data_IF_779431895597
#
_entry.id   IF_779431895597
#
_cell.length_a   1.000
_cell.length_b   1.000
_cell.length_c   1.000
_cell.angle_alpha   90.00
_cell.angle_beta   90.00
_cell.angle_gamma   90.00
#
_symmetry.space_group_name_H-M   'P 1'
#
loop_
_entity.id
_entity.type
_entity.pdbx_description
1 polymer ?
#
# COMPACT_ATOMS: atom_id res chain seq x y z
N UNK A 1 -30.11 -66.91 13.46
CA UNK A 1 -28.85 -66.03 14.58
C UNK A 1 -29.58 -64.77 14.13
N UNK A 2 -30.51 -64.16 14.42
CA UNK A 2 -30.93 -62.71 13.98
C UNK A 2 -30.17 -61.53 14.57
N UNK A 3 -29.31 -60.79 13.52
CA UNK A 3 -28.81 -59.79 14.32
C UNK A 3 -29.39 -58.63 14.48
N UNK A 4 -29.99 -57.94 15.45
CA UNK A 4 -30.90 -56.47 15.62
C UNK A 4 -30.23 -55.31 14.72
N UNK A 5 -30.68 -54.97 13.98
CA UNK A 5 -30.10 -53.72 13.28
C UNK A 5 -30.38 -52.42 14.22
N UNK A 6 -28.72 -51.89 14.24
CA UNK A 6 -28.79 -50.66 15.00
C UNK A 6 -29.36 -49.72 14.77
N UNK A 7 -30.95 -49.02 15.59
CA UNK A 7 -31.50 -48.26 15.56
C UNK A 7 -30.83 -47.18 15.68
N UNK A 8 -30.13 -46.89 16.75
CA UNK A 8 -29.29 -45.97 17.34
C UNK A 8 -28.20 -45.34 16.18
N UNK A 9 -27.46 -46.25 15.79
CA UNK A 9 -26.41 -45.73 14.37
C UNK A 9 -27.49 -45.04 13.53
N UNK A 10 -28.35 -45.66 12.93
CA UNK A 10 -29.12 -44.83 11.87
C UNK A 10 -29.82 -43.58 12.65
N UNK A 11 -29.93 -43.60 13.74
CA UNK A 11 -30.94 -42.29 13.68
C UNK A 11 -29.67 -41.40 14.24
N UNK A 12 -28.09 -41.61 14.69
CA UNK A 12 -27.34 -40.34 14.70
C UNK A 12 -27.04 -40.50 13.35
N UNK A 13 -26.61 -40.94 12.51
CA UNK A 13 -26.38 -40.59 10.72
C UNK A 13 -26.87 -40.14 10.44
N UNK A 14 -28.48 -40.35 10.53
CA UNK A 14 -29.69 -39.35 9.99
C UNK A 14 -29.19 -37.70 10.08
N UNK A 15 -28.88 -37.52 12.11
CA UNK A 15 -28.97 -36.15 12.33
C UNK A 15 -28.07 -35.69 11.76
N UNK A 16 -26.92 -36.18 11.75
CA UNK A 16 -25.46 -36.06 11.34
C UNK A 16 -25.26 -35.42 10.07
N UNK A 17 -26.29 -36.27 8.89
CA UNK A 17 -26.20 -35.97 7.76
C UNK A 17 -26.80 -34.72 7.84
N UNK A 18 -28.24 -34.62 7.83
CA UNK A 18 -29.15 -33.15 8.69
C UNK A 18 -28.42 -32.08 8.44
N UNK A 19 -27.45 -32.28 9.90
CA UNK A 19 -26.84 -31.02 10.32
C UNK A 19 -25.43 -30.48 9.04
N UNK A 20 -25.00 -31.58 8.68
CA UNK A 20 -24.01 -31.38 7.42
C UNK A 20 -24.77 -30.28 6.24
N UNK A 21 -25.82 -31.22 6.34
CA UNK A 21 -26.83 -30.70 5.11
C UNK A 21 -27.17 -28.99 5.19
N UNK A 22 -27.28 -28.52 6.48
CA UNK A 22 -28.05 -27.57 6.80
C UNK A 22 -26.37 -26.47 6.96
N UNK A 23 -24.96 -27.16 7.40
CA UNK A 23 -24.31 -25.98 7.16
C UNK A 23 -23.86 -25.93 5.88
N UNK A 24 -23.61 -26.72 5.28
CA UNK A 24 -23.38 -27.08 3.54
C UNK A 24 -24.56 -25.42 2.59
N UNK A 25 -25.88 -25.26 3.25
CA UNK A 25 -26.70 -24.87 2.54
C UNK A 25 -26.29 -23.76 2.93
N UNK A 26 -26.09 -23.42 4.52
CA UNK A 26 -25.42 -22.02 4.80
C UNK A 26 -23.97 -21.29 4.30
N UNK A 27 -23.27 -22.22 4.13
CA UNK A 27 -21.88 -21.84 3.44
C UNK A 27 -22.07 -21.66 1.73
N UNK A 28 -23.25 -22.11 1.04
CA UNK A 28 -23.98 -21.73 -0.07
C UNK A 28 -24.70 -20.26 -0.16
N UNK A 29 -25.01 -20.53 0.51
CA UNK A 29 -25.87 -18.79 0.32
C UNK A 29 -25.25 -17.87 0.89
N UNK A 30 -24.08 -17.67 2.33
CA UNK A 30 -22.83 -17.01 2.36
C UNK A 30 -22.14 -17.13 0.82
N UNK A 31 -21.74 -17.99 -0.03
CA UNK A 31 -21.06 -17.68 -1.18
C UNK A 31 -22.06 -17.01 -2.23
N UNK A 32 -22.78 -16.87 -2.44
CA UNK A 32 -24.06 -16.47 -3.58
C UNK A 32 -23.86 -14.63 -2.90
N UNK A 33 -24.07 -14.51 -1.41
CA UNK A 33 -24.06 -13.14 -0.76
C UNK A 33 -22.74 -12.64 -1.62
N UNK A 34 -21.80 -13.22 -1.47
CA UNK A 34 -20.22 -12.42 -1.13
C UNK A 34 -20.06 -12.38 -2.91
N UNK A 35 -20.59 -13.76 -4.10
CA UNK A 35 -20.19 -13.92 -5.49
C UNK A 35 -20.95 -12.80 -6.54
N UNK A 36 -22.36 -12.74 -5.87
CA UNK A 36 -23.69 -11.92 -6.82
C UNK A 36 -23.41 -10.59 -6.09
N UNK A 37 -24.07 -10.71 -4.98
CA UNK A 37 -24.50 -9.58 -4.66
C UNK A 37 -23.02 -8.32 -4.06
N UNK A 38 -22.24 -8.76 -4.05
CA UNK A 38 -21.06 -8.11 -3.42
C UNK A 38 -19.88 -8.19 -4.67
N UNK A 39 -20.09 -8.68 -5.65
CA UNK A 39 -19.56 -9.11 -6.68
C UNK A 39 -18.65 -7.68 -6.92
N UNK A 40 -19.39 -7.02 -7.82
CA UNK A 40 -18.77 -5.81 -8.43
C UNK A 40 -18.18 -4.88 -7.64
N UNK A 41 -18.18 -4.64 -6.16
CA UNK A 41 -17.66 -4.28 -5.03
C UNK A 41 -16.45 -4.88 -4.49
N UNK A 42 -16.22 -6.00 -4.37
CA UNK A 42 -15.00 -6.95 -4.41
C UNK A 42 -14.09 -6.61 -5.66
N UNK A 43 -14.80 -6.60 -7.05
CA UNK A 43 -13.66 -6.85 -7.86
C UNK A 43 -13.40 -5.17 -8.14
N UNK A 44 -14.24 -4.24 -7.86
CA UNK A 44 -13.50 -3.02 -7.84
C UNK A 44 -12.28 -2.60 -7.06
N UNK A 45 -12.56 -3.13 -5.47
CA UNK A 45 -11.19 -3.23 -4.60
C UNK A 45 -10.52 -3.81 -4.93
N UNK A 46 -10.59 -5.30 -5.55
CA UNK A 46 -9.52 -5.94 -6.30
C UNK A 46 -8.90 -5.22 -7.72
N UNK A 47 -9.29 -5.09 -8.27
CA UNK A 47 -8.59 -4.43 -9.71
C UNK A 47 -8.11 -2.71 -9.23
N UNK A 48 -8.10 -1.85 -8.30
CA UNK A 48 -7.56 -1.29 -7.72
C UNK A 48 -6.06 -1.45 -6.74
N UNK A 49 -6.46 -2.82 -6.45
CA UNK A 49 -4.79 -3.04 -5.67
C UNK A 49 -4.34 -3.70 -6.31
N UNK A 50 -4.79 -4.75 -7.70
CA UNK A 50 -3.74 -5.12 -8.74
C UNK A 50 -3.45 -4.42 -9.58
N UNK A 51 -3.97 -3.87 -10.14
CA UNK A 51 -3.86 -2.23 -11.08
C UNK A 51 -3.53 -1.48 -11.22
N UNK A 52 -2.04 -0.88 -10.92
CA UNK A 52 -2.23 0.90 -10.79
C UNK A 52 -1.48 1.12 -11.97
N UNK A 53 -2.26 2.28 -12.28
CA UNK A 53 -1.70 2.69 -13.62
C UNK A 53 -1.03 3.94 -13.59
N UNK A 54 0.30 3.99 -13.74
CA UNK A 54 0.77 5.26 -13.56
C UNK A 54 1.38 6.01 -14.92
N UNK A 55 0.88 6.96 -15.19
CA UNK A 55 1.20 7.95 -16.25
C UNK A 55 2.78 8.09 -16.07
N UNK A 56 3.59 7.41 -17.00
CA UNK A 56 5.21 8.11 -17.04
C UNK A 56 4.93 8.97 -17.91
N UNK A 57 5.22 10.39 -17.47
CA UNK A 57 5.29 11.73 -18.29
C UNK A 57 6.14 11.25 -19.10
N UNK A 58 5.97 11.41 -20.07
CA UNK A 58 7.42 11.20 -21.94
C UNK A 58 8.40 12.48 -21.04
N UNK A 59 9.76 12.43 -21.94
CA UNK A 59 10.65 13.63 -21.26
C UNK A 59 10.23 14.25 -22.69
N UNK A 60 10.76 15.83 -22.17
CA UNK A 60 10.03 17.04 -22.81
C UNK A 60 11.30 17.05 -23.87
N UNK A 61 11.25 17.20 -25.07
CA UNK A 61 12.24 17.74 -26.31
C UNK A 61 13.11 18.74 -25.60
N UNK A 62 14.37 18.69 -26.50
CA UNK A 62 15.50 19.64 -26.13
C UNK A 62 14.35 20.94 -27.54
N UNK A 63 14.95 22.30 -26.85
CA UNK A 63 14.74 23.21 -27.81
C UNK A 63 15.89 24.07 -28.53
N UNK A 64 15.95 24.21 -29.25
CA UNK A 64 17.01 24.52 -30.64
C UNK A 64 17.36 26.17 -30.97
N UNK A 65 18.12 26.84 -30.76
CA UNK A 65 18.59 28.14 -31.49
C UNK A 65 17.98 28.50 -33.37
N UNK A 66 18.02 28.92 -33.73
CA UNK A 66 17.87 29.15 -35.61
C UNK A 66 19.22 28.31 -36.19
N UNK A 67 20.15 28.13 -35.32
CA UNK A 67 21.94 27.59 -35.74
C UNK A 67 22.43 26.41 -35.04
N UNK A 68 20.83 25.87 -34.39
CA UNK A 68 21.26 24.31 -33.82
C UNK A 68 21.11 24.41 -32.72
N UNK A 69 21.81 25.19 -32.13
CA UNK A 69 22.44 25.07 -30.56
C UNK A 69 21.48 25.11 -29.58
N UNK A 70 21.81 24.13 -28.58
CA UNK A 70 20.72 24.02 -27.44
C UNK A 70 21.20 24.78 -26.29
N UNK A 71 19.40 25.44 -26.38
CA UNK A 71 18.72 25.82 -25.10
C UNK A 71 18.58 25.54 -24.20
N UNK A 72 17.65 24.51 -24.18
CA UNK A 72 17.75 23.55 -23.04
C UNK A 72 17.41 22.30 -23.55
N UNK A 73 17.48 21.77 -22.49
CA UNK A 73 17.35 20.40 -22.31
C UNK A 73 17.19 19.70 -20.83
N UNK A 74 16.01 18.45 -21.31
CA UNK A 74 15.78 17.26 -20.36
C UNK A 74 16.67 16.84 -19.37
N UNK A 75 17.06 17.06 -18.19
CA UNK A 75 18.24 15.64 -17.34
C UNK A 75 17.35 15.15 -15.93
N UNK A 76 17.52 14.12 -15.80
CA UNK A 76 16.71 13.25 -15.05
C UNK A 76 17.73 14.10 -13.57
N UNK A 77 17.17 13.56 -12.95
CA UNK A 77 17.50 14.22 -11.46
C UNK A 77 17.22 13.22 -10.11
N UNK A 78 17.60 12.99 -9.73
CA UNK A 78 17.44 12.19 -8.51
C UNK A 78 17.01 12.90 -7.15
N UNK A 79 16.35 12.46 -6.62
CA UNK A 79 15.56 13.44 -5.12
C UNK A 79 15.50 12.33 -4.25
N UNK A 80 16.71 12.78 -3.04
CA UNK A 80 16.66 11.69 -1.74
C UNK A 80 15.07 11.74 -1.09
N UNK A 81 14.72 11.12 -0.60
CA UNK A 81 13.28 11.76 0.83
C UNK A 81 13.59 10.61 1.71
N UNK A 82 12.99 11.22 2.55
CA UNK A 82 12.37 10.22 3.79
C UNK A 82 11.19 10.33 4.46
N UNK A 83 11.06 9.37 5.04
CA UNK A 83 9.89 9.22 5.71
C UNK A 83 10.12 9.36 7.50
N UNK A 84 10.03 10.28 8.33
CA UNK A 84 10.48 10.84 9.73
C UNK A 84 9.43 9.74 11.09
N UNK A 85 8.18 9.45 9.89
CA UNK A 85 7.07 8.39 10.91
C UNK A 85 7.72 7.21 10.98
N UNK A 86 8.07 7.00 9.56
CA UNK A 86 8.83 5.58 9.81
C UNK A 86 10.31 5.03 10.11
N UNK A 87 11.08 6.37 10.42
CA UNK A 87 12.04 5.99 11.25
C UNK A 87 12.26 6.61 12.76
N UNK A 88 10.84 7.14 13.00
CA UNK A 88 10.62 7.20 14.52
C UNK A 88 11.62 8.30 15.39
N UNK A 89 12.04 7.32 16.34
CA UNK A 89 12.79 8.28 17.62
C UNK A 89 14.34 8.05 16.78
N UNK A 90 14.69 7.35 16.10
CA UNK A 90 16.30 6.92 15.22
C UNK A 90 17.17 8.15 14.97
N UNK A 91 15.96 8.88 14.53
CA UNK A 91 16.50 10.28 13.56
C UNK A 91 18.07 10.78 14.11
N UNK A 92 18.20 10.77 15.15
CA UNK A 92 19.49 11.24 15.41
C UNK A 92 20.62 10.54 14.78
N UNK A 93 20.42 9.32 15.04
CA UNK A 93 21.53 8.09 14.41
C UNK A 93 21.52 7.75 13.51
N UNK A 94 20.16 7.98 12.50
CA UNK A 94 19.97 7.98 10.95
C UNK A 94 20.50 9.33 9.95
N UNK A 95 20.50 10.48 10.88
CA UNK A 95 20.99 11.81 10.10
C UNK A 95 22.50 11.83 10.59
N UNK A 96 22.71 11.17 11.22
CA UNK A 96 24.39 11.16 11.53
C UNK A 96 25.44 10.16 10.24
N UNK A 97 24.71 9.22 10.07
CA UNK A 97 24.84 8.21 9.15
C UNK A 97 24.64 8.44 7.94
N UNK A 98 23.72 9.61 7.88
CA UNK A 98 23.59 10.18 6.10
C UNK A 98 23.90 11.60 5.96
N UNK A 99 24.52 12.11 7.06
CA UNK A 99 25.20 13.60 6.71
C UNK A 99 26.47 13.67 5.84
N UNK A 100 27.21 13.15 6.35
CA UNK A 100 28.56 12.78 5.21
C UNK A 100 28.13 12.18 3.71
N UNK A 101 27.51 11.34 3.49
CA UNK A 101 27.62 10.57 2.47
C UNK A 101 26.42 11.91 1.74
N UNK A 102 25.34 12.65 2.19
CA UNK A 102 24.51 13.29 2.00
C UNK A 102 25.72 14.78 1.20
N UNK A 103 26.82 15.46 1.88
CA UNK A 103 27.40 16.36 2.03
C UNK A 103 26.31 17.34 3.15
N UNK A 104 25.68 16.95 4.31
CA UNK A 104 25.03 18.15 4.84
C UNK A 104 25.18 17.96 5.92
N UNK A 105 24.96 19.01 6.92
CA UNK A 105 24.86 19.60 8.17
C UNK A 105 24.43 18.65 9.15
N UNK A 106 24.37 17.45 9.83
CA UNK A 106 24.17 16.79 10.89
C UNK A 106 22.82 17.57 11.39
N UNK A 107 22.98 18.62 12.16
CA UNK A 107 22.02 19.10 12.71
C UNK A 107 20.75 19.85 11.81
N UNK A 108 20.98 20.00 10.72
CA UNK A 108 20.25 20.64 9.64
C UNK A 108 19.37 19.21 9.14
N UNK A 109 19.86 17.83 8.53
CA UNK A 109 19.79 17.11 8.73
C UNK A 109 18.27 16.25 9.86
N UNK A 110 18.97 16.04 10.89
CA UNK A 110 18.43 15.76 12.10
C UNK A 110 17.14 16.78 12.63
N UNK A 111 16.96 18.27 12.17
CA UNK A 111 16.01 18.75 12.29
C UNK A 111 14.88 18.65 11.12
N UNK A 112 15.54 17.82 9.85
CA UNK A 112 14.49 17.72 8.58
C UNK A 112 13.92 16.41 9.20
N UNK A 113 14.73 15.63 10.03
CA UNK A 113 14.03 14.36 10.02
C UNK A 113 13.59 13.82 11.31
N UNK A 114 13.26 14.83 12.11
CA UNK A 114 12.51 15.34 13.34
C UNK A 114 10.79 14.80 13.13
N UNK A 115 9.99 13.82 13.56
CA UNK A 115 8.33 13.50 13.57
C UNK A 115 7.97 14.82 13.76
N UNK A 116 6.96 15.71 12.33
CA UNK A 116 6.41 17.09 13.01
C UNK A 116 5.24 16.51 12.33
N UNK A 117 3.88 17.33 12.76
CA UNK A 117 2.77 17.41 12.33
C UNK A 117 2.56 18.80 11.58
N UNK A 118 2.27 18.23 10.33
CA UNK A 118 1.96 19.77 9.63
C UNK A 118 0.81 20.10 9.63
N UNK A 119 -0.07 21.08 9.74
CA UNK A 119 -1.44 21.78 9.11
C UNK A 119 -1.81 21.05 7.87
N UNK A 120 -2.77 20.38 7.28
CA UNK A 120 -3.12 20.58 5.35
C UNK A 120 -3.75 21.91 5.75
N UNK A 121 -4.17 22.36 3.99
CA UNK A 121 -5.12 23.34 4.18
C UNK A 121 -6.65 23.27 4.04
N UNK A 122 -6.88 21.90 4.31
CA UNK A 122 -8.59 21.33 4.88
C UNK A 122 -8.43 21.10 6.56
N UNK A 123 -7.36 21.85 7.21
CA UNK A 123 -7.33 22.11 8.99
C UNK A 123 -7.18 20.76 9.54
N UNK A 124 -6.95 19.58 8.36
CA UNK A 124 -6.59 18.59 9.33
C UNK A 124 -5.03 18.37 9.76
N UNK A 125 -4.41 18.23 11.06
CA UNK A 125 -3.16 17.91 11.60
C UNK A 125 -2.77 16.27 10.47
N UNK A 126 -1.49 16.60 9.61
CA UNK A 126 -1.35 15.10 9.15
C UNK A 126 0.48 15.14 9.84
N UNK A 127 0.85 13.74 9.70
CA UNK A 127 2.64 13.82 10.29
C UNK A 127 3.14 13.98 8.81
N UNK A 128 4.38 14.50 8.75
CA UNK A 128 5.28 14.47 8.25
C UNK A 128 5.94 13.64 7.15
N UNK A 129 5.25 12.49 6.76
CA UNK A 129 5.79 11.08 5.78
C UNK A 129 6.59 11.84 4.59
N UNK A 130 6.60 12.67 4.11
CA UNK A 130 7.91 12.75 2.81
C UNK A 130 8.55 14.14 3.00
N UNK A 131 9.70 13.79 3.47
CA UNK A 131 10.92 15.12 3.38
C UNK A 131 11.89 14.59 2.64
N UNK A 132 12.21 15.69 1.81
CA UNK A 132 13.34 15.88 0.48
C UNK A 132 14.02 16.23 1.32
N UNK A 133 15.62 15.62 1.30
CA UNK A 133 17.10 15.83 2.05
C UNK A 133 17.56 16.42 1.25
N UNK A 134 17.76 16.22 -0.11
CA UNK A 134 18.66 16.61 -1.04
C UNK A 134 17.82 16.18 -2.32
N UNK A 135 18.18 17.53 -3.47
CA UNK A 135 17.82 16.99 -4.77
C UNK A 135 18.66 17.21 -5.47
N UNK A 136 18.71 16.85 -7.20
CA UNK A 136 19.90 16.76 -8.15
C UNK A 136 21.10 15.91 -7.61
N UNK A 137 21.03 15.24 -7.17
CA UNK A 137 22.20 14.29 -6.90
C UNK A 137 22.40 13.21 -8.11
#
# INVERSE_FOLDING_TARGET
MDTPASSIGRRWMLTSAGVLLLAFTGLGYRLVDLQVHRHDKLRDTASGNTTRTVIVQPRRGDIFDSNGNKLATSRFVKTICADPVMIGHHYPAVARALAPVLGMDVRDLENKLEPRLKRTSSGRMKPNRYVRLKSKV
#
